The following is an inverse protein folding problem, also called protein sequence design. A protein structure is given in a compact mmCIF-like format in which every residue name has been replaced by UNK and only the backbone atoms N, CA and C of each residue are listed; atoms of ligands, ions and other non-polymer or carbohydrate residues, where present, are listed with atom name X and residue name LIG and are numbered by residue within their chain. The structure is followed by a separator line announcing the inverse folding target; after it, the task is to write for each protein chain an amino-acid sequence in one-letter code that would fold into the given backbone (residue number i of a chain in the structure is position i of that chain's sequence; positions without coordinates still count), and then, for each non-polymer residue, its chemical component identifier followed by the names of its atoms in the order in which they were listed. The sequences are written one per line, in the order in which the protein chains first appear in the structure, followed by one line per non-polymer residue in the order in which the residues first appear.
data_IF_058796673134
#
_entry.id   IF_058796673134
#
_cell.length_a   1.000
_cell.length_b   1.000
_cell.length_c   1.000
_cell.angle_alpha   90.00
_cell.angle_beta   90.00
_cell.angle_gamma   90.00
#
_symmetry.space_group_name_H-M   'P 1'
#
loop_
_entity.id
_entity.type
_entity.pdbx_description
1 polymer ?
#
# COMPACT_ATOMS: atom_id res chain seq x y z
N UNK A 1 -1.48 -24.72 10.74
CA UNK A 1 -2.92 -25.07 9.72
C UNK A 1 -2.08 -25.75 8.47
N UNK A 2 -3.17 -26.93 8.31
CA UNK A 2 -2.81 -27.98 7.05
C UNK A 2 -2.90 -27.27 5.85
N UNK A 3 -1.97 -28.03 4.95
CA UNK A 3 -2.00 -27.46 3.39
C UNK A 3 -3.49 -27.74 3.11
N UNK A 4 -4.12 -28.80 3.02
CA UNK A 4 -5.65 -28.80 2.65
C UNK A 4 -6.49 -27.91 3.27
N UNK A 5 -6.45 -27.26 4.59
CA UNK A 5 -7.20 -26.35 5.01
C UNK A 5 -7.42 -25.24 4.01
N UNK A 6 -6.17 -24.67 3.69
CA UNK A 6 -5.79 -23.46 2.62
C UNK A 6 -6.70 -23.64 1.31
N UNK A 7 -6.32 -24.94 0.80
CA UNK A 7 -7.29 -25.07 -0.19
C UNK A 7 -8.34 -25.43 -0.89
N UNK A 8 -9.42 -25.78 0.73
CA UNK A 8 -10.28 -25.81 0.86
C UNK A 8 -11.87 -24.74 1.21
N UNK A 9 -10.27 -23.60 1.44
CA UNK A 9 -10.70 -22.14 1.90
C UNK A 9 -10.86 -21.63 0.47
N UNK A 10 -10.11 -21.88 -0.50
CA UNK A 10 -10.19 -21.46 -1.43
C UNK A 10 -10.95 -22.72 -2.63
N UNK A 11 -12.16 -23.13 -1.97
CA UNK A 11 -12.97 -24.39 -2.79
C UNK A 11 -12.46 -25.50 -3.28
N UNK A 12 -11.53 -25.81 -2.98
CA UNK A 12 -10.67 -27.00 -3.70
C UNK A 12 -11.17 -28.09 -2.91
N UNK A 13 -12.15 -29.51 -3.17
CA UNK A 13 -12.08 -30.23 -2.36
C UNK A 13 -11.93 -31.71 -2.68
N UNK A 14 -10.80 -31.84 -4.05
CA UNK A 14 -9.85 -32.50 -3.93
C UNK A 14 -8.51 -32.99 -2.85
N UNK A 15 -8.12 -34.35 -3.21
CA UNK A 15 -7.15 -34.61 -2.24
C UNK A 15 -5.71 -34.71 -3.22
N UNK A 16 -5.82 -34.23 -4.37
CA UNK A 16 -4.33 -34.43 -5.17
C UNK A 16 -3.37 -33.72 -4.15
N UNK A 17 -2.37 -34.59 -4.08
CA UNK A 17 -1.00 -34.05 -3.85
C UNK A 17 -0.40 -33.13 -4.10
N UNK A 18 -0.24 -33.16 -5.50
CA UNK A 18 0.51 -32.04 -6.20
C UNK A 18 -0.41 -30.89 -6.29
N UNK A 19 -1.74 -30.72 -6.04
CA UNK A 19 -2.25 -29.88 -6.04
C UNK A 19 -2.41 -28.66 -5.04
N UNK A 20 -3.17 -29.83 -3.81
CA UNK A 20 -2.83 -29.15 -2.58
C UNK A 20 -1.26 -28.14 -2.21
N UNK A 21 -0.01 -29.15 -2.46
CA UNK A 21 1.37 -28.57 -2.81
C UNK A 21 1.19 -27.24 -3.51
N UNK A 22 0.53 -26.86 -4.65
CA UNK A 22 0.52 -25.73 -5.42
C UNK A 22 0.31 -24.37 -4.39
N UNK A 23 -1.40 -24.68 -3.97
CA UNK A 23 -2.26 -24.20 -3.17
C UNK A 23 -0.99 -23.87 -1.99
N UNK A 24 -0.70 -24.47 -1.73
CA UNK A 24 0.63 -23.68 -0.27
C UNK A 24 1.37 -22.80 -1.54
N UNK A 25 2.10 -23.74 -1.90
CA UNK A 25 3.07 -22.63 -2.98
C UNK A 25 2.58 -21.19 -3.18
N UNK A 26 1.38 -20.39 -3.27
CA UNK A 26 -0.07 -19.74 -3.84
C UNK A 26 0.54 -19.20 -2.14
N UNK A 27 -0.08 -19.91 -1.26
CA UNK A 27 -0.17 -19.05 -0.01
C UNK A 27 1.47 -18.30 0.51
N UNK A 28 2.48 -19.55 0.32
CA UNK A 28 4.09 -18.86 0.76
C UNK A 28 4.13 -17.48 0.29
N UNK A 29 4.15 -17.62 -1.13
CA UNK A 29 4.21 -16.82 -1.86
C UNK A 29 3.85 -15.50 -1.72
N UNK A 30 2.29 -15.24 -1.81
CA UNK A 30 1.29 -14.58 -1.17
C UNK A 30 2.19 -13.42 0.28
N UNK A 31 2.55 -14.75 0.94
CA UNK A 31 2.59 -13.60 2.68
C UNK A 31 4.47 -12.96 2.18
N UNK A 32 4.90 -14.02 1.42
CA UNK A 32 6.23 -13.37 1.30
C UNK A 32 6.33 -11.96 0.47
N UNK A 33 5.43 -11.93 -0.35
CA UNK A 33 5.00 -10.53 -0.82
C UNK A 33 4.47 -9.52 -0.16
N UNK A 34 3.36 -9.75 0.63
CA UNK A 34 2.93 -9.27 1.70
C UNK A 34 3.71 -8.68 2.70
N UNK A 35 4.55 -9.45 3.32
CA UNK A 35 5.79 -9.04 4.36
C UNK A 35 6.73 -8.04 3.48
N UNK A 36 7.22 -8.21 2.15
CA UNK A 36 8.31 -7.44 0.97
C UNK A 36 7.60 -6.12 1.24
N UNK A 37 6.32 -6.35 0.57
CA UNK A 37 5.07 -4.75 0.57
C UNK A 37 5.50 -3.81 1.75
N UNK A 38 5.13 -4.49 3.06
CA UNK A 38 5.20 -3.98 4.23
C UNK A 38 6.59 -3.56 4.61
N UNK A 39 7.47 -4.07 4.58
CA UNK A 39 8.82 -3.56 5.10
C UNK A 39 9.16 -2.55 3.89
N UNK A 40 8.72 -2.67 2.29
CA UNK A 40 9.34 -1.18 1.74
C UNK A 40 8.00 -0.37 1.74
N UNK A 41 7.00 -0.42 2.52
CA UNK A 41 6.09 0.90 3.32
C UNK A 41 6.44 1.49 4.53
N UNK A 42 7.21 0.71 5.27
CA UNK A 42 7.90 0.68 6.57
C UNK A 42 9.47 1.69 6.39
N UNK A 43 10.22 1.20 5.24
CA UNK A 43 11.17 2.12 4.83
C UNK A 43 11.06 3.80 4.10
N UNK A 44 10.06 3.17 3.56
CA UNK A 44 9.84 4.71 3.44
C UNK A 44 9.19 6.31 4.13
N UNK A 45 8.32 5.31 5.26
CA UNK A 45 7.98 5.91 6.11
C UNK A 45 9.14 6.34 7.39
N UNK A 46 9.88 5.28 7.58
CA UNK A 46 11.03 5.82 8.26
C UNK A 46 12.20 6.84 7.86
N UNK A 47 12.08 6.85 6.67
CA UNK A 47 12.75 7.92 5.92
C UNK A 47 12.15 9.59 6.13
N UNK A 48 10.71 9.13 5.50
CA UNK A 48 10.27 10.40 5.75
C UNK A 48 10.00 11.23 6.77
N UNK A 49 9.74 10.25 8.18
CA UNK A 49 10.04 10.95 9.44
C UNK A 49 11.39 11.40 10.36
N UNK A 50 11.63 11.40 9.79
CA UNK A 50 13.44 12.21 10.12
C UNK A 50 13.00 13.53 10.19
N UNK A 51 12.27 14.42 9.35
CA UNK A 51 12.10 15.89 8.76
C UNK A 51 10.57 16.48 8.47
N UNK A 52 9.69 17.05 8.56
CA UNK A 52 8.50 17.35 8.35
C UNK A 52 9.01 17.74 7.36
N UNK A 53 9.51 18.62 6.17
CA UNK A 53 10.45 18.63 5.16
C UNK A 53 10.26 17.91 4.28
N UNK A 54 10.58 16.67 4.21
CA UNK A 54 10.75 15.47 3.89
C UNK A 54 8.94 15.06 3.50
N UNK A 55 8.34 15.17 4.28
CA UNK A 55 6.86 14.38 4.63
C UNK A 55 6.30 15.58 3.45
N UNK A 56 6.45 16.94 3.97
CA UNK A 56 6.06 17.45 2.74
C UNK A 56 6.04 17.61 1.40
N UNK A 57 7.30 17.54 1.18
CA UNK A 57 7.99 17.28 -0.31
C UNK A 57 7.55 15.87 -0.98
N UNK A 58 7.46 15.12 0.04
CA UNK A 58 6.52 13.70 -0.41
C UNK A 58 5.45 13.85 -0.62
N UNK A 59 4.54 14.80 -0.23
CA UNK A 59 2.92 15.01 -0.44
C UNK A 59 2.85 15.94 -1.54
N UNK A 60 3.79 16.66 -1.89
CA UNK A 60 3.41 17.83 -3.00
C UNK A 60 3.42 17.22 -3.93
N UNK A 61 2.42 18.67 -4.64
CA UNK A 61 2.04 19.43 -4.68
C UNK A 61 1.06 19.65 -3.20
N UNK A 62 0.42 19.24 -2.84
CA UNK A 62 -0.05 19.12 -1.46
C UNK A 62 0.40 19.56 0.13
N UNK A 63 -0.18 21.05 0.69
CA UNK A 63 0.94 21.63 1.74
C UNK A 63 0.42 20.89 2.99
N UNK A 64 -1.24 20.08 2.91
CA UNK A 64 -1.33 19.25 4.34
C UNK A 64 -1.69 18.08 4.23
N UNK A 65 -1.69 16.89 5.32
CA UNK A 65 -1.88 15.81 4.96
C UNK A 65 -3.45 15.62 4.74
N UNK A 66 -4.36 16.48 4.86
CA UNK A 66 -5.77 16.63 4.48
C UNK A 66 -5.65 16.92 3.12
N UNK A 67 -5.14 17.64 2.76
CA UNK A 67 -5.49 18.05 1.24
C UNK A 67 -4.75 16.94 0.07
N UNK A 68 -3.78 16.24 0.73
CA UNK A 68 -3.63 15.48 -0.07
C UNK A 68 -3.51 13.72 -0.17
N UNK A 69 -4.80 13.40 1.14
CA UNK A 69 -5.71 12.68 0.71
C UNK A 69 -7.05 13.48 0.28
N UNK A 70 -7.62 14.66 -0.16
CA UNK A 70 -8.44 14.39 -0.75
C UNK A 70 -8.14 15.10 -2.39
N UNK A 71 -6.99 15.48 -2.75
CA UNK A 71 -6.51 15.41 -4.07
C UNK A 71 -6.37 14.08 -4.34
N UNK A 72 -5.47 13.21 -3.69
CA UNK A 72 -4.85 12.15 -4.51
C UNK A 72 -6.89 10.97 -4.37
N UNK A 73 -7.72 11.01 -3.31
CA UNK A 73 -9.28 10.96 -3.60
C UNK A 73 -9.57 10.71 -4.67
N UNK A 74 -9.76 12.11 -4.83
CA UNK A 74 -10.48 12.94 -6.47
C UNK A 74 -9.73 12.51 -7.60
N UNK A 75 -8.30 12.16 -7.80
CA UNK A 75 -7.42 11.60 -8.33
C UNK A 75 -7.99 10.11 -9.07
N UNK A 76 -7.87 9.49 -7.69
CA UNK A 76 -8.04 8.37 -7.94
C UNK A 76 -9.43 7.60 -8.60
N UNK A 77 -10.95 8.23 -8.00
CA UNK A 77 -12.13 8.75 -8.66
C UNK A 77 -12.66 8.64 -9.94
N UNK A 78 -11.66 9.90 -10.39
CA UNK A 78 -11.78 10.46 -11.84
C UNK A 78 -10.83 9.56 -12.86
N UNK A 79 -9.56 8.66 -12.14
CA UNK A 79 -8.78 7.62 -13.14
C UNK A 79 -9.56 6.30 -13.38
N UNK A 80 -10.37 5.67 -12.45
CA UNK A 80 -11.19 4.80 -12.70
C UNK A 80 -12.15 5.43 -13.34
N UNK A 81 -12.89 6.17 -13.83
CA UNK A 81 -13.60 6.32 -14.43
C UNK A 81 -13.10 6.69 -16.14
N UNK A 82 -11.67 6.90 -16.24
CA UNK A 82 -11.22 6.84 -17.67
C UNK A 82 -11.20 5.95 -18.71
N UNK A 83 -11.55 5.89 -20.26
CA UNK A 83 -11.30 4.91 -20.51
C UNK A 83 -9.75 4.13 -20.59
N UNK A 84 -10.19 2.81 -21.15
CA UNK A 84 -8.71 2.15 -20.43
C UNK A 84 -7.66 2.64 -21.32
N UNK A 85 -7.28 3.24 -21.98
CA UNK A 85 -6.02 3.53 -23.42
C UNK A 85 -5.66 4.70 -22.08
N UNK A 86 -6.19 5.47 -21.77
CA UNK A 86 -5.64 6.28 -20.95
C UNK A 86 -5.46 5.90 -19.51
N UNK A 87 -6.23 5.15 -18.80
CA UNK A 87 -5.80 4.25 -17.35
C UNK A 87 -4.19 4.09 -17.43
N UNK A 88 -4.18 2.79 -18.90
CA UNK A 88 -2.92 2.52 -19.41
C UNK A 88 -1.82 3.18 -19.07
N UNK A 89 -1.79 3.99 -20.16
CA UNK A 89 -0.91 5.70 -20.14
C UNK A 89 -0.70 6.60 -18.94
N UNK A 90 -1.63 6.76 -17.75
CA UNK A 90 -1.07 7.04 -16.56
C UNK A 90 -1.26 6.28 -15.24
N UNK A 91 -1.17 4.78 -15.41
CA UNK A 91 -0.58 4.08 -14.43
C UNK A 91 0.39 4.99 -13.55
N UNK A 92 1.44 5.03 -13.86
CA UNK A 92 2.59 6.02 -13.14
C UNK A 92 1.92 6.95 -12.25
N UNK A 93 0.89 7.71 -12.34
CA UNK A 93 0.59 8.30 -12.35
C UNK A 93 -0.31 7.81 -10.48
N UNK A 94 -1.05 6.71 -11.07
CA UNK A 94 -1.98 6.08 -9.69
C UNK A 94 -0.85 5.37 -9.09
N UNK A 95 -0.14 4.86 -9.39
CA UNK A 95 1.25 4.27 -8.27
C UNK A 95 1.77 5.39 -7.62
N UNK A 96 1.76 6.63 -7.77
CA UNK A 96 2.05 7.99 -6.98
C UNK A 96 1.03 8.42 -6.31
N UNK A 97 -0.13 8.57 -6.72
CA UNK A 97 -1.03 8.65 -5.98
C UNK A 97 -1.84 8.13 -4.89
N UNK A 98 -1.59 6.50 -5.42
CA UNK A 98 -1.88 5.73 -3.88
C UNK A 98 -0.83 5.64 -3.08
N UNK A 99 0.34 6.13 -3.47
CA UNK A 99 1.71 6.30 -2.24
C UNK A 99 1.52 7.81 -1.68
N UNK A 100 0.90 8.56 -2.32
CA UNK A 100 0.74 9.87 -1.78
C UNK A 100 0.01 9.86 -0.58
N UNK A 101 -1.55 9.07 -0.64
CA UNK A 101 -2.31 8.86 -0.11
C UNK A 101 -1.88 8.60 1.51
N UNK A 102 -0.90 7.24 1.22
CA UNK A 102 -0.53 5.85 2.25
C UNK A 102 0.01 6.40 3.07
N UNK A 103 1.41 7.90 2.60
CA UNK A 103 2.04 8.51 3.66
C UNK A 103 1.15 9.62 4.11
N UNK A 104 0.16 10.24 3.58
CA UNK A 104 -0.60 11.47 3.73
C UNK A 104 -1.73 10.78 4.94
N UNK A 105 -2.47 9.41 4.96
CA UNK A 105 -3.13 8.97 5.80
C UNK A 105 -2.32 8.55 7.32
N UNK A 106 -0.90 7.88 7.02
CA UNK A 106 -0.13 7.36 7.95
C UNK A 106 0.15 9.11 9.25
N UNK A 107 0.76 10.29 8.44
CA UNK A 107 1.43 10.94 9.12
C UNK A 107 0.03 11.88 9.76
N UNK A 108 -1.19 11.99 8.96
CA UNK A 108 -2.56 12.77 9.72
C UNK A 108 -2.87 12.04 11.09
N UNK A 109 -2.81 10.83 11.21
CA UNK A 109 -2.75 10.26 12.48
C UNK A 109 -1.91 10.20 13.26
N UNK A 110 -0.55 10.04 12.88
CA UNK A 110 0.93 9.70 13.82
C UNK A 110 2.01 11.03 13.99
N UNK A 111 1.69 11.92 13.46
CA UNK A 111 2.85 13.04 12.29
C UNK A 111 3.30 13.59 14.52
N UNK A 112 1.69 14.33 15.40
CA UNK A 112 2.37 14.49 16.31
C UNK A 112 2.66 13.82 17.38
N UNK A 113 2.64 12.36 17.39
CA UNK A 113 3.26 11.61 17.96
C UNK A 113 5.23 11.35 17.83
N UNK A 114 5.17 11.67 16.35
CA UNK A 114 6.53 10.88 16.01
C UNK A 114 7.20 12.06 16.52
N UNK A 115 6.76 13.50 15.86
CA UNK A 115 8.10 14.80 16.06
C UNK A 115 7.62 15.08 17.43
N UNK A 116 6.59 15.17 18.59
CA UNK A 116 6.55 15.45 19.66
C UNK A 116 7.90 14.46 20.59
N UNK A 117 8.06 13.19 20.30
CA UNK A 117 9.31 12.60 20.70
C UNK A 117 9.69 12.71 20.64
N UNK A 118 10.88 13.16 18.91
CA UNK A 118 11.64 13.64 18.93
C UNK A 118 12.16 15.22 19.25
N UNK A 119 11.12 16.00 19.76
CA UNK A 119 11.46 17.16 20.54
C UNK A 119 11.32 17.01 22.02
N UNK A 120 11.52 16.04 22.69
CA UNK A 120 11.86 15.63 23.56
C UNK A 120 12.80 14.97 24.09
#
# INVERSE_FOLDING_TARGET
MDDAYFARACGYTGDSPALLQAFEAIRRNGIAHARHDHFRRKAVIDELKQAELLFLAAIGPALTAQEAIEDTGHFIACWRNMPRWRQERRLPDLVRARQQRLVARFFRRYAHRLWALEAA
#
